data_IF_024035442157
#
_entry.id   IF_024035442157
#
_cell.length_a   1.000
_cell.length_b   1.000
_cell.length_c   1.000
_cell.angle_alpha   90.00
_cell.angle_beta   90.00
_cell.angle_gamma   90.00
#
_symmetry.space_group_name_H-M   'P 1'
#
loop_
_entity.id
_entity.type
_entity.pdbx_description
1 polymer ?
#
# COMPACT_ATOMS: atom_id res chain seq x y z
N UNK A 1 -41.62 1.40 -21.89
CA UNK A 1 -40.11 1.27 -21.93
C UNK A 1 -39.86 0.05 -21.19
N UNK A 2 -40.57 -0.54 -20.51
CA UNK A 2 -40.23 -1.30 -19.08
C UNK A 2 -40.13 -2.83 -20.04
N UNK A 3 -40.23 -3.34 -21.02
CA UNK A 3 -40.74 -4.13 -22.04
C UNK A 3 -39.00 -3.99 -22.45
N UNK A 4 -38.48 -3.27 -22.67
CA UNK A 4 -36.86 -3.26 -23.44
C UNK A 4 -36.16 -3.57 -22.68
N UNK A 5 -36.14 -2.98 -21.18
CA UNK A 5 -34.74 -3.74 -20.43
C UNK A 5 -34.99 -5.32 -19.91
N UNK A 6 -36.75 -5.84 -19.94
CA UNK A 6 -36.81 -7.35 -19.16
C UNK A 6 -35.67 -8.21 -20.10
N UNK A 7 -35.61 -8.05 -20.90
CA UNK A 7 -34.96 -9.00 -21.66
C UNK A 7 -33.27 -8.92 -22.01
N UNK A 8 -33.12 -7.95 -20.89
CA UNK A 8 -31.45 -7.96 -20.64
C UNK A 8 -31.15 -8.31 -19.58
N UNK A 9 -32.16 -7.92 -18.32
CA UNK A 9 -32.02 -8.57 -17.15
C UNK A 9 -32.49 -9.91 -16.99
N UNK A 10 -33.03 -11.04 -17.97
CA UNK A 10 -32.60 -12.14 -18.34
C UNK A 10 -31.57 -12.49 -18.89
N UNK A 11 -30.86 -12.08 -19.93
CA UNK A 11 -29.84 -12.14 -20.45
C UNK A 11 -28.64 -11.94 -19.14
N UNK A 12 -28.54 -11.29 -17.91
CA UNK A 12 -27.61 -10.96 -16.86
C UNK A 12 -27.88 -12.53 -16.54
N UNK A 13 -28.84 -12.45 -15.78
CA UNK A 13 -29.53 -13.99 -15.24
C UNK A 13 -28.79 -15.14 -16.27
N UNK A 14 -29.07 -15.08 -16.91
CA UNK A 14 -28.29 -16.37 -18.00
C UNK A 14 -26.82 -16.18 -17.75
N UNK A 15 -26.22 -15.02 -17.78
CA UNK A 15 -24.87 -14.71 -17.89
C UNK A 15 -23.96 -15.21 -16.38
N UNK A 16 -25.07 -14.80 -15.51
CA UNK A 16 -24.54 -15.12 -14.21
C UNK A 16 -24.22 -16.59 -13.67
N UNK A 17 -25.66 -17.46 -14.48
CA UNK A 17 -25.47 -18.42 -14.13
C UNK A 17 -24.51 -19.62 -14.91
N UNK A 18 -24.08 -18.81 -16.49
CA UNK A 18 -23.46 -19.88 -17.10
C UNK A 18 -22.06 -19.32 -16.37
N UNK A 19 -21.49 -18.23 -15.97
CA UNK A 19 -20.60 -18.14 -14.68
C UNK A 19 -20.49 -18.86 -13.64
N UNK A 20 -21.78 -19.17 -12.91
CA UNK A 20 -21.56 -20.08 -12.03
C UNK A 20 -21.27 -21.54 -12.23
N UNK A 21 -22.21 -22.12 -13.03
CA UNK A 21 -21.90 -23.49 -13.73
C UNK A 21 -20.73 -23.62 -14.04
N UNK A 22 -20.02 -22.62 -15.02
CA UNK A 22 -18.90 -22.97 -15.62
C UNK A 22 -17.35 -22.80 -14.46
N UNK A 23 -17.44 -22.56 -13.59
CA UNK A 23 -17.37 -22.53 -12.08
C UNK A 23 -16.76 -24.14 -11.37
N UNK A 24 -17.74 -24.95 -11.76
CA UNK A 24 -18.22 -26.13 -11.50
C UNK A 24 -17.63 -27.32 -12.24
N UNK A 25 -17.73 -26.87 -13.56
CA UNK A 25 -16.93 -27.38 -14.89
C UNK A 25 -15.54 -27.52 -14.70
N UNK A 26 -15.00 -28.80 -15.30
CA UNK A 26 -13.48 -29.10 -15.10
C UNK A 26 -13.15 -27.83 -16.35
N UNK A 27 -11.98 -26.94 -15.81
CA UNK A 27 -11.08 -25.91 -16.11
C UNK A 27 -10.54 -26.37 -17.49
N UNK A 28 -9.84 -27.26 -17.05
CA UNK A 28 -8.66 -27.83 -17.94
C UNK A 28 -9.06 -29.33 -18.31
N UNK A 29 -9.27 -29.44 -19.37
CA UNK A 29 -8.95 -31.09 -19.95
C UNK A 29 -7.79 -31.08 -21.02
N UNK A 30 -6.98 -32.14 -19.81
CA UNK A 30 -5.53 -32.64 -20.20
C UNK A 30 -5.37 -34.24 -20.11
N UNK A 31 -4.24 -34.88 -20.63
CA UNK A 31 -4.26 -35.97 -20.22
C UNK A 31 -3.67 -36.03 -18.92
N UNK A 32 -3.88 -37.28 -18.08
CA UNK A 32 -3.74 -37.15 -16.68
C UNK A 32 -1.94 -37.62 -16.51
N UNK A 33 -1.39 -37.46 -17.80
CA UNK A 33 -0.27 -38.31 -17.42
C UNK A 33 1.33 -37.16 -17.14
N UNK A 34 0.98 -35.46 -17.25
CA UNK A 34 2.40 -34.39 -17.45
C UNK A 34 2.52 -33.66 -16.22
N UNK A 35 1.39 -33.70 -15.53
CA UNK A 35 1.84 -32.34 -14.39
C UNK A 35 0.47 -32.27 -12.90
N UNK A 36 -0.19 -33.62 -12.83
CA UNK A 36 -1.46 -33.33 -11.61
C UNK A 36 -0.96 -33.60 -10.67
N UNK A 37 -0.09 -34.19 -10.40
CA UNK A 37 0.21 -35.42 -9.04
C UNK A 37 0.36 -34.33 -7.76
N UNK A 38 0.39 -33.01 -7.85
CA UNK A 38 0.48 -32.42 -7.11
C UNK A 38 -0.01 -31.34 -6.31
N UNK A 39 -1.43 -31.07 -7.68
CA UNK A 39 -2.16 -30.45 -6.98
C UNK A 39 -3.42 -30.60 -6.44
N UNK A 40 -3.67 -30.62 -5.48
CA UNK A 40 -4.59 -30.13 -4.42
C UNK A 40 -5.77 -29.66 -4.89
N UNK A 41 -6.45 -30.08 -5.46
CA UNK A 41 -8.06 -29.61 -5.71
C UNK A 41 -8.54 -28.63 -4.73
N UNK A 42 -7.69 -28.81 -3.65
CA UNK A 42 -8.28 -27.69 -2.47
C UNK A 42 -7.88 -26.52 -1.91
N UNK A 43 -6.99 -26.29 -2.94
CA UNK A 43 -6.63 -24.73 -2.81
C UNK A 43 -7.12 -24.17 -4.00
N UNK A 44 -7.68 -24.79 -4.89
CA UNK A 44 -8.41 -23.67 -5.82
C UNK A 44 -9.94 -23.89 -5.86
N UNK A 45 -9.92 -25.02 -4.88
CA UNK A 45 -11.11 -24.97 -4.77
C UNK A 45 -12.02 -24.30 -3.67
N UNK A 46 -11.38 -24.00 -2.53
CA UNK A 46 -11.36 -22.51 -1.48
C UNK A 46 -11.81 -20.79 -2.12
N UNK A 47 -10.93 -20.96 -3.16
CA UNK A 47 -11.55 -19.87 -3.79
C UNK A 47 -12.28 -19.97 -4.74
N UNK A 48 -12.60 -20.81 -5.69
CA UNK A 48 -13.87 -21.09 -6.56
C UNK A 48 -14.82 -20.97 -5.18
N UNK A 49 -15.17 -21.89 -4.42
CA UNK A 49 -16.10 -21.38 -3.38
C UNK A 49 -16.36 -20.48 -3.06
N UNK A 50 -15.23 -19.45 -2.51
CA UNK A 50 -15.52 -18.11 -2.17
C UNK A 50 -16.03 -17.31 -2.93
N UNK A 51 -15.95 -17.44 -4.32
CA UNK A 51 -16.42 -16.81 -5.75
C UNK A 51 -17.79 -17.23 -5.77
N UNK A 52 -17.52 -18.43 -5.47
CA UNK A 52 -19.41 -19.25 -6.02
C UNK A 52 -19.93 -18.46 -4.85
N UNK A 53 -19.98 -18.45 -3.77
CA UNK A 53 -20.48 -17.87 -2.80
C UNK A 53 -20.93 -16.50 -2.86
N UNK A 54 -19.98 -15.99 -3.10
CA UNK A 54 -20.37 -14.69 -3.57
C UNK A 54 -21.22 -14.15 -4.70
N UNK A 55 -20.70 -15.39 -5.62
CA UNK A 55 -22.12 -14.82 -6.83
C UNK A 55 -23.29 -15.43 -6.39
N UNK A 56 -23.72 -16.04 -5.78
CA UNK A 56 -24.74 -16.89 -4.87
C UNK A 56 -25.73 -15.80 -3.98
N UNK A 57 -24.40 -14.99 -3.35
CA UNK A 57 -25.01 -14.36 -2.22
C UNK A 57 -25.64 -12.68 -3.03
N UNK A 58 -24.97 -12.32 -4.16
CA UNK A 58 -25.29 -11.70 -5.19
C UNK A 58 -26.54 -11.77 -6.33
N UNK A 59 -26.98 -12.87 -6.52
CA UNK A 59 -28.08 -13.38 -6.83
C UNK A 59 -28.90 -12.98 -6.05
N UNK A 60 -28.96 -13.55 -4.26
CA UNK A 60 -29.86 -14.10 -3.70
C UNK A 60 -30.46 -12.18 -3.58
N UNK A 61 -29.04 -11.43 -3.24
CA UNK A 61 -29.48 -10.06 -3.14
C UNK A 61 -30.41 -9.22 -3.93
N UNK A 62 -29.81 -9.83 -5.40
CA UNK A 62 -30.43 -8.92 -6.35
C UNK A 62 -31.67 -8.84 -6.72
N UNK A 63 -32.84 -9.70 -6.13
CA UNK A 63 -33.92 -10.23 -6.27
C UNK A 63 -34.58 -8.90 -5.12
N UNK A 64 -33.75 -8.49 -4.33
CA UNK A 64 -34.67 -7.23 -3.25
C UNK A 64 -34.00 -6.02 -3.46
N UNK A 65 -33.23 -5.44 -4.62
CA UNK A 65 -32.81 -4.33 -4.85
C UNK A 65 -31.77 -4.18 -6.39
N UNK A 66 -32.35 -2.94 -6.68
CA UNK A 66 -31.94 -2.45 -8.37
C UNK A 66 -30.58 -2.55 -8.57
N UNK A 67 -29.69 -2.68 -7.33
CA UNK A 67 -28.37 -2.11 -7.90
C UNK A 67 -27.39 -3.31 -7.32
N UNK A 68 -28.02 -4.75 -6.90
CA UNK A 68 -26.92 -5.67 -6.41
C UNK A 68 -26.69 -6.47 -7.69
N UNK A 69 -27.27 -6.09 -9.06
CA UNK A 69 -26.49 -7.49 -10.48
C UNK A 69 -25.45 -6.75 -10.71
N UNK A 70 -25.05 -5.20 -10.85
CA UNK A 70 -23.95 -4.37 -10.68
C UNK A 70 -22.84 -4.98 -10.40
N UNK A 71 -22.77 -5.28 -8.77
CA UNK A 71 -21.71 -6.14 -8.02
C UNK A 71 -21.81 -7.66 -8.54
N UNK A 72 -22.69 -8.52 -9.17
CA UNK A 72 -22.50 -9.60 -9.48
C UNK A 72 -21.34 -9.61 -11.12
N UNK A 73 -21.98 -9.03 -11.54
CA UNK A 73 -21.25 -9.03 -12.95
C UNK A 73 -19.50 -8.36 -13.00
N UNK A 74 -19.07 -7.75 -12.28
CA UNK A 74 -18.15 -7.13 -11.57
C UNK A 74 -17.30 -8.24 -11.26
N UNK A 75 -18.00 -8.99 -10.01
CA UNK A 75 -17.33 -9.77 -9.53
C UNK A 75 -17.42 -10.87 -10.59
N UNK A 76 -18.27 -11.37 -11.13
CA UNK A 76 -17.40 -12.55 -12.76
C UNK A 76 -16.66 -12.07 -13.43
N UNK A 77 -16.85 -11.01 -13.62
CA UNK A 77 -15.42 -10.41 -14.76
C UNK A 77 -14.19 -10.66 -14.24
N UNK A 78 -13.80 -10.29 -12.98
CA UNK A 78 -12.80 -10.06 -11.71
C UNK A 78 -12.45 -11.86 -11.64
N UNK A 79 -13.45 -12.66 -11.33
CA UNK A 79 -13.16 -13.97 -11.41
C UNK A 79 -12.53 -14.49 -12.24
N UNK A 80 -12.76 -14.09 -13.73
CA UNK A 80 -12.52 -14.78 -15.09
C UNK A 80 -10.85 -14.05 -15.49
N UNK A 81 -10.47 -12.89 -14.81
CA UNK A 81 -9.63 -11.89 -14.86
C UNK A 81 -8.49 -12.97 -14.15
N UNK A 82 -8.51 -13.01 -12.90
CA UNK A 82 -8.39 -13.94 -11.65
C UNK A 82 -7.81 -15.38 -11.84
N UNK A 83 -8.70 -15.93 -13.17
CA UNK A 83 -8.41 -17.16 -13.29
C UNK A 83 -7.71 -17.56 -14.24
N UNK A 84 -7.53 -16.41 -15.35
CA UNK A 84 -6.57 -16.27 -16.76
C UNK A 84 -5.02 -16.34 -15.73
N UNK A 85 -4.87 -15.59 -15.07
CA UNK A 85 -3.56 -14.30 -14.54
C UNK A 85 -2.73 -15.98 -13.23
N UNK A 86 -3.93 -16.93 -12.73
CA UNK A 86 -3.57 -17.97 -11.87
C UNK A 86 -3.20 -19.35 -12.84
N UNK A 87 -3.32 -19.19 -13.96
CA UNK A 87 -3.04 -20.19 -14.60
C UNK A 87 -1.81 -19.31 -15.15
N UNK A 88 -1.48 -18.69 -15.57
CA UNK A 88 -0.01 -18.09 -16.11
C UNK A 88 0.48 -18.09 -14.95
N UNK A 89 1.01 -18.41 -13.72
CA UNK A 89 1.89 -18.69 -12.98
C UNK A 89 2.14 -20.26 -12.91
N UNK A 90 1.12 -21.22 -13.36
CA UNK A 90 1.19 -22.66 -13.55
C UNK A 90 2.65 -23.03 -14.38
N UNK A 91 2.12 -22.25 -15.74
CA UNK A 91 2.97 -22.22 -16.68
C UNK A 91 4.48 -21.33 -17.00
N UNK A 92 5.21 -21.63 -15.93
CA UNK A 92 6.67 -21.11 -15.95
C UNK A 92 7.37 -22.11 -16.63
N UNK A 93 7.68 -21.89 -17.72
CA UNK A 93 8.95 -21.82 -18.35
C UNK A 93 9.10 -22.54 -19.64
N UNK A 94 8.25 -23.05 -20.44
CA UNK A 94 8.65 -23.87 -21.36
C UNK A 94 7.93 -23.42 -23.27
N UNK A 95 7.03 -21.90 -22.85
CA UNK A 95 6.59 -21.97 -23.74
C UNK A 95 5.86 -20.40 -23.89
N UNK A 96 6.98 -19.40 -24.17
CA UNK A 96 6.59 -18.11 -24.33
C UNK A 96 5.76 -17.65 -25.92
N UNK A 97 6.27 -17.81 -26.53
CA UNK A 97 6.43 -17.78 -28.29
C UNK A 97 4.60 -18.19 -28.48
N UNK A 98 3.68 -19.16 -27.79
CA UNK A 98 2.42 -20.07 -28.46
C UNK A 98 1.40 -19.84 -27.62
N UNK A 99 1.56 -19.41 -26.45
CA UNK A 99 0.75 -19.32 -25.06
C UNK A 99 -0.43 -19.16 -25.31
N UNK A 100 -1.27 -17.83 -25.92
CA UNK A 100 -2.37 -17.83 -26.44
C UNK A 100 -3.18 -18.95 -27.01
N UNK A 101 -2.24 -19.89 -28.18
CA UNK A 101 -2.97 -20.62 -29.36
C UNK A 101 -3.34 -22.05 -28.22
N UNK A 102 -2.02 -22.39 -27.17
CA UNK A 102 -2.22 -23.52 -26.38
C UNK A 102 -2.94 -23.44 -25.84
N UNK A 103 -3.18 -22.07 -25.08
CA UNK A 103 -4.10 -21.55 -23.82
C UNK A 103 -5.62 -22.23 -24.47
N UNK A 104 -6.25 -22.12 -25.61
CA UNK A 104 -7.10 -22.06 -26.47
C UNK A 104 -7.61 -23.58 -26.38
N UNK A 105 -6.45 -24.62 -27.04
CA UNK A 105 -6.25 -25.87 -26.94
C UNK A 105 -6.83 -26.65 -25.39
N UNK A 106 -6.29 -26.32 -24.74
CA UNK A 106 -6.55 -27.20 -23.30
C UNK A 106 -7.66 -26.55 -22.25
N UNK A 107 -8.11 -25.53 -22.38
CA UNK A 107 -9.13 -24.69 -22.61
C UNK A 107 -10.42 -25.87 -22.26
N UNK A 108 -11.08 -26.10 -21.36
CA UNK A 108 -12.23 -27.01 -20.97
C UNK A 108 -13.72 -26.16 -21.60
N UNK A 109 -14.43 -26.79 -21.70
CA UNK A 109 -15.75 -26.29 -21.24
C UNK A 109 -16.34 -25.71 -20.55
N UNK A 110 -15.94 -25.59 -19.29
CA UNK A 110 -16.26 -24.63 -18.17
C UNK A 110 -15.65 -23.66 -18.04
N UNK A 111 -13.89 -23.20 -18.80
CA UNK A 111 -13.70 -21.98 -19.05
C UNK A 111 -13.98 -20.87 -20.21
N UNK A 112 -14.77 -21.55 -21.14
CA UNK A 112 -15.46 -21.09 -22.41
C UNK A 112 -16.89 -20.74 -21.75
N UNK A 113 -17.21 -21.14 -20.56
CA UNK A 113 -19.02 -21.05 -20.42
C UNK A 113 -18.69 -19.36 -19.29
N UNK A 114 -17.63 -19.59 -18.67
CA UNK A 114 -16.88 -18.69 -17.92
C UNK A 114 -16.87 -17.12 -18.18
N UNK A 115 -16.13 -18.11 -19.60
CA UNK A 115 -15.86 -16.39 -20.44
C UNK A 115 -16.76 -15.68 -21.36
N UNK A 116 -17.64 -16.74 -21.92
CA UNK A 116 -18.81 -15.84 -22.50
C UNK A 116 -19.39 -15.57 -21.76
N UNK A 117 -20.08 -16.72 -20.77
CA UNK A 117 -20.99 -15.65 -19.14
C UNK A 117 -20.66 -14.09 -19.19
N UNK A 118 -19.22 -13.78 -18.50
CA UNK A 118 -18.40 -12.60 -18.46
C UNK A 118 -18.49 -11.67 -19.45
N UNK A 119 -18.52 -11.93 -20.45
CA UNK A 119 -18.73 -11.39 -21.60
C UNK A 119 -20.16 -10.47 -22.10
N UNK A 120 -21.00 -11.59 -21.44
CA UNK A 120 -22.24 -11.35 -21.63
C UNK A 120 -23.11 -10.59 -20.92
N UNK A 121 -22.21 -11.09 -19.56
CA UNK A 121 -23.11 -9.86 -18.23
C UNK A 121 -22.30 -8.74 -18.54
N UNK A 122 -21.00 -8.08 -19.25
CA UNK A 122 -20.52 -6.75 -19.30
C UNK A 122 -21.61 -6.27 -20.54
N UNK A 123 -21.77 -6.66 -21.27
CA UNK A 123 -22.69 -6.19 -22.02
C UNK A 123 -24.16 -5.57 -22.12
N UNK A 124 -24.73 -7.16 -21.07
CA UNK A 124 -26.00 -6.60 -20.39
C UNK A 124 -25.94 -5.34 -19.44
N UNK A 125 -24.36 -5.33 -18.45
CA UNK A 125 -24.34 -4.53 -17.86
C UNK A 125 -24.73 -2.72 -18.54
N UNK A 126 -23.46 -2.89 -19.64
CA UNK A 126 -23.62 -1.50 -20.25
C UNK A 126 -25.07 -1.07 -21.34
N UNK A 127 -26.02 -1.77 -21.25
CA UNK A 127 -26.73 -1.65 -21.86
C UNK A 127 -28.25 -1.30 -20.73
N UNK A 128 -28.11 -1.90 -19.48
CA UNK A 128 -29.11 -1.74 -18.39
C UNK A 128 -28.94 -0.42 -17.68
N UNK A 129 -27.44 0.00 -17.58
CA UNK A 129 -27.58 1.38 -17.20
C UNK A 129 -27.83 2.77 -18.06
N UNK A 130 -28.89 3.25 -17.07
CA UNK A 130 -29.51 4.38 -17.13
C UNK A 130 -28.40 5.64 -17.75
N UNK A 131 -27.93 6.01 -18.89
CA UNK A 131 -26.82 6.83 -19.23
C UNK A 131 -26.74 8.06 -18.30
N UNK A 132 -27.05 8.69 -17.32
CA UNK A 132 -27.17 10.03 -16.48
C UNK A 132 -26.53 9.58 -14.99
N UNK A 133 -26.84 8.26 -14.39
CA UNK A 133 -26.87 8.53 -13.29
C UNK A 133 -25.66 7.53 -12.44
N UNK A 134 -24.77 6.21 -13.71
CA UNK A 134 -24.44 5.13 -13.30
C UNK A 134 -23.10 5.63 -14.42
N UNK A 135 -22.66 6.50 -15.11
CA UNK A 135 -21.58 6.70 -15.78
C UNK A 135 -20.47 7.30 -14.38
N UNK A 136 -20.76 7.60 -13.40
CA UNK A 136 -19.56 8.66 -12.42
C UNK A 136 -18.88 6.80 -11.72
N UNK A 137 -19.95 6.12 -11.68
CA UNK A 137 -19.51 4.80 -11.02
C UNK A 137 -18.97 3.79 -12.01
N UNK A 138 -18.85 3.59 -13.19
CA UNK A 138 -18.25 3.01 -14.09
C UNK A 138 -16.54 3.71 -14.47
N UNK A 139 -16.65 5.12 -14.36
CA UNK A 139 -15.12 5.98 -13.95
C UNK A 139 -14.54 5.33 -12.77
N UNK A 140 -15.29 5.32 -11.60
CA UNK A 140 -14.47 4.70 -10.65
C UNK A 140 -14.26 3.41 -10.42
N UNK A 141 -15.01 2.90 -11.14
CA UNK A 141 -15.12 0.99 -10.94
C UNK A 141 -13.30 0.27 -11.45
N UNK A 142 -12.67 0.79 -12.37
CA UNK A 142 -11.56 0.68 -12.51
C UNK A 142 -9.97 0.68 -11.41
N UNK A 143 -10.33 1.63 -10.47
CA UNK A 143 -9.63 2.51 -9.48
C UNK A 143 -10.11 1.63 -7.82
N UNK A 144 -11.22 1.24 -8.17
CA UNK A 144 -11.99 0.86 -6.82
C UNK A 144 -11.54 -0.81 -7.22
N UNK A 145 -11.96 -1.30 -8.26
CA UNK A 145 -11.39 -2.70 -8.08
C UNK A 145 -9.96 -3.26 -8.09
N UNK A 146 -9.29 -1.83 -8.65
CA UNK A 146 -7.57 -1.87 -8.37
C UNK A 146 -7.35 -2.34 -6.77
N UNK A 147 -7.44 -0.83 -6.08
CA UNK A 147 -7.58 -1.13 -4.49
C UNK A 147 -7.93 -2.62 -4.26
N UNK A 148 -9.25 -2.78 -4.44
CA UNK A 148 -9.40 -4.35 -4.18
C UNK A 148 -8.72 -5.49 -3.89
N UNK A 149 -8.27 -5.40 -5.26
CA UNK A 149 -7.45 -6.45 -5.55
C UNK A 149 -5.93 -6.85 -4.76
N UNK A 150 -5.39 -5.23 -5.01
CA UNK A 150 -4.16 -5.06 -4.74
C UNK A 150 -4.05 -4.76 -3.68
N UNK A 151 -5.26 -4.40 -2.63
CA UNK A 151 -4.92 -3.61 -1.02
C UNK A 151 -5.68 -4.96 -0.06
N UNK A 152 -7.22 -5.01 -0.50
CA UNK A 152 -8.11 -5.51 0.58
C UNK A 152 -7.58 -7.03 0.53
N UNK A 153 -7.88 -7.58 -0.94
CA UNK A 153 -7.40 -9.42 -1.10
C UNK A 153 -6.26 -9.56 -0.30
N UNK A 154 -5.03 -8.86 -0.40
CA UNK A 154 -3.73 -9.81 0.12
C UNK A 154 -3.74 -9.63 1.34
N UNK A 155 -4.42 -8.13 1.60
CA UNK A 155 -4.40 -8.17 4.03
C UNK A 155 -5.89 -9.01 3.86
N UNK A 156 -6.29 -9.14 3.68
CA UNK A 156 -8.07 -10.67 4.12
C UNK A 156 -6.75 -11.76 4.17
N UNK A 157 -6.31 -11.95 3.06
CA UNK A 157 -5.05 -13.56 2.71
C UNK A 157 -3.65 -13.36 3.79
N UNK A 158 -3.63 -12.29 4.23
CA UNK A 158 -2.81 -12.13 5.32
C UNK A 158 -3.50 -12.88 6.74
N UNK A 159 -4.60 -12.08 7.24
CA UNK A 159 -5.18 -12.42 7.95
C UNK A 159 -5.95 -14.33 8.42
N UNK A 160 -6.37 -15.21 6.41
CA UNK A 160 -5.94 -15.93 6.59
C UNK A 160 -4.69 -16.97 6.88
N UNK A 161 -3.44 -16.64 6.32
CA UNK A 161 -2.22 -16.96 6.65
C UNK A 161 -1.94 -16.90 8.14
N UNK A 162 -2.58 -15.90 8.82
CA UNK A 162 -1.97 -15.93 10.25
C UNK A 162 -2.03 -16.77 11.17
N UNK A 163 -3.18 -17.55 10.86
CA UNK A 163 -3.87 -18.69 11.46
C UNK A 163 -3.60 -19.60 11.00
N UNK A 164 -2.27 -19.85 10.53
CA UNK A 164 -2.03 -21.29 9.68
C UNK A 164 -0.61 -21.46 9.96
N UNK A 165 0.20 -22.55 9.98
CA UNK A 165 1.88 -22.84 10.04
C UNK A 165 2.18 -22.60 8.70
N UNK A 166 1.76 -21.69 8.20
CA UNK A 166 2.64 -21.54 6.41
C UNK A 166 4.07 -21.18 6.13
N UNK A 167 4.83 -22.20 5.78
CA UNK A 167 5.82 -21.85 4.91
C UNK A 167 5.71 -22.61 3.62
N UNK A 168 6.40 -21.59 2.88
CA UNK A 168 6.51 -21.61 1.62
C UNK A 168 6.67 -22.87 1.02
N UNK A 169 7.83 -23.59 1.41
CA UNK A 169 8.24 -24.90 0.85
C UNK A 169 8.01 -25.84 1.09
N UNK A 170 6.58 -26.03 2.28
CA UNK A 170 6.36 -27.08 2.92
C UNK A 170 4.47 -27.21 2.50
N UNK A 171 4.41 -28.28 1.46
CA UNK A 171 3.28 -28.33 0.93
C UNK A 171 1.56 -28.04 2.07
N UNK A 172 2.47 -29.07 3.13
CA UNK A 172 1.25 -29.05 4.40
C UNK A 172 0.94 -27.11 5.12
N UNK A 173 0.01 -26.80 5.62
CA UNK A 173 -0.43 -25.79 5.79
C UNK A 173 -1.39 -25.87 7.01
N UNK A 174 -0.96 -26.60 8.06
CA UNK A 174 -2.10 -26.84 9.11
C UNK A 174 -2.26 -25.98 9.83
N UNK A 175 -4.07 -25.98 10.14
CA UNK A 175 -4.50 -24.78 10.75
C UNK A 175 -3.95 -24.53 12.52
N UNK A 176 -3.38 -23.75 13.00
CA UNK A 176 -2.64 -23.76 14.38
C UNK A 176 -3.64 -22.33 15.21
N UNK A 177 -4.67 -21.92 14.76
CA UNK A 177 -5.21 -20.96 15.73
C UNK A 177 -4.92 -19.90 15.71
N UNK A 178 -4.72 -19.48 16.95
CA UNK A 178 -4.09 -18.41 18.04
C UNK A 178 -2.28 -18.50 17.99
N UNK A 179 -1.61 -19.59 17.67
CA UNK A 179 -0.48 -20.40 18.24
C UNK A 179 0.52 -19.44 17.76
N UNK A 180 0.62 -18.33 16.39
CA UNK A 180 1.42 -17.37 15.54
C UNK A 180 1.12 -16.23 16.48
N UNK A 181 -0.08 -16.00 16.91
CA UNK A 181 -0.11 -14.48 17.35
C UNK A 181 0.26 -14.75 19.19
N UNK A 182 0.45 -16.06 19.68
CA UNK A 182 1.17 -16.05 21.17
C UNK A 182 2.50 -16.01 20.78
N UNK A 183 3.35 -16.58 20.18
CA UNK A 183 4.50 -16.65 20.06
C UNK A 183 4.92 -15.02 19.57
N UNK A 184 4.55 -13.96 19.19
CA UNK A 184 5.01 -13.02 18.66
C UNK A 184 4.60 -11.87 19.78
N UNK A 185 3.72 -12.51 20.67
CA UNK A 185 3.69 -12.02 21.80
C UNK A 185 4.73 -12.35 23.10
N UNK A 186 5.43 -13.00 22.90
CA UNK A 186 6.65 -13.61 23.72
C UNK A 186 7.95 -13.50 22.99
N UNK A 187 7.61 -12.96 21.64
CA UNK A 187 8.60 -12.78 20.96
C UNK A 187 9.61 -11.22 21.01
N UNK A 188 10.65 -11.27 22.31
CA UNK A 188 11.41 -10.07 22.10
C UNK A 188 12.20 -9.47 21.51
N UNK A 189 12.77 -9.87 20.61
CA UNK A 189 13.03 -9.69 19.40
C UNK A 189 11.83 -8.47 18.35
N UNK A 190 10.75 -8.95 17.84
CA UNK A 190 9.75 -8.12 17.87
C UNK A 190 9.52 -6.91 18.60
N UNK A 191 9.64 -6.91 19.51
CA UNK A 191 9.16 -5.73 20.57
C UNK A 191 10.12 -5.06 20.92
N UNK A 192 11.36 -5.35 20.67
CA UNK A 192 12.71 -4.57 20.48
C UNK A 192 13.06 -3.88 18.78
N UNK A 193 12.71 -5.00 18.30
CA UNK A 193 12.21 -3.99 16.97
C UNK A 193 11.38 -3.04 16.53
N UNK A 194 10.24 -3.20 17.34
CA UNK A 194 8.74 -1.85 17.12
C UNK A 194 9.81 -0.93 18.36
N UNK A 195 10.40 -0.79 19.02
CA UNK A 195 11.16 0.10 19.95
C UNK A 195 11.87 0.62 18.99
N UNK A 196 12.73 0.09 17.99
CA UNK A 196 13.48 1.10 17.31
C UNK A 196 12.61 1.58 16.15
N UNK A 197 11.57 1.15 15.54
CA UNK A 197 10.77 1.77 14.81
C UNK A 197 10.38 3.19 15.49
N UNK A 198 10.02 3.13 16.79
CA UNK A 198 9.34 3.95 17.79
C UNK A 198 10.83 5.28 17.71
N UNK A 199 11.71 5.23 17.95
CA UNK A 199 12.78 5.60 18.51
C UNK A 199 13.33 6.50 16.79
N UNK A 200 13.41 5.77 15.89
CA UNK A 200 13.21 6.24 14.28
C UNK A 200 12.38 7.15 14.42
N UNK A 201 10.91 6.75 14.65
CA UNK A 201 10.10 7.87 14.11
C UNK A 201 9.87 8.99 15.09
N UNK A 202 10.27 8.78 16.28
CA UNK A 202 10.47 10.28 17.29
C UNK A 202 11.63 11.27 16.63
N UNK A 203 12.63 10.56 16.27
CA UNK A 203 13.28 11.76 15.36
C UNK A 203 13.51 12.18 14.24
N UNK A 204 13.07 11.25 13.12
CA UNK A 204 12.50 11.85 11.77
C UNK A 204 10.80 12.66 11.71
N UNK A 205 9.86 12.40 12.61
CA UNK A 205 8.48 12.90 12.73
C UNK A 205 8.90 14.29 12.80
N UNK A 206 9.16 14.94 14.05
CA UNK A 206 9.42 16.49 14.57
C UNK A 206 10.39 17.14 13.63
N UNK A 207 11.64 16.50 13.40
CA UNK A 207 12.42 17.26 12.81
C UNK A 207 12.40 17.51 10.98
N UNK A 208 11.66 16.64 10.46
CA UNK A 208 11.01 16.61 9.06
C UNK A 208 10.10 17.73 8.94
N UNK A 209 9.01 17.89 10.02
CA UNK A 209 7.99 18.91 10.23
C UNK A 209 8.54 19.96 10.12
N UNK A 210 9.32 20.61 10.95
CA UNK A 210 10.00 21.73 11.79
C UNK A 210 11.14 21.99 10.03
N UNK A 211 11.86 21.13 9.92
CA UNK A 211 12.30 21.58 8.75
C UNK A 211 11.91 22.74 7.64
N UNK A 212 10.95 21.61 7.14
CA UNK A 212 10.18 21.68 6.61
C UNK A 212 9.26 22.39 6.17
N UNK A 213 8.69 22.74 7.30
CA UNK A 213 7.87 23.96 7.83
C UNK A 213 8.60 25.56 7.73
N UNK A 214 9.79 25.54 8.21
CA UNK A 214 11.05 26.71 8.19
C UNK A 214 11.40 27.05 6.93
N UNK A 215 11.15 25.79 6.25
CA UNK A 215 11.91 26.12 4.70
C UNK A 215 10.93 26.34 3.61
N UNK A 216 9.64 25.69 4.29
CA UNK A 216 8.55 26.60 3.31
C UNK A 216 7.93 28.26 3.32
N UNK A 217 8.42 27.85 4.48
CA UNK A 217 8.18 30.03 5.23
C UNK A 217 9.59 31.27 4.40
N UNK A 218 10.47 30.41 4.21
CA UNK A 218 11.53 30.95 3.79
C UNK A 218 11.42 30.67 1.95
N UNK A 219 10.98 30.03 1.47
CA UNK A 219 10.33 30.31 0.45
C UNK A 219 9.40 30.75 -0.14
N UNK A 220 8.10 30.88 0.65
CA UNK A 220 7.05 31.73 0.34
C UNK A 220 6.83 33.09 0.44
N UNK A 221 8.56 33.16 1.44
CA UNK A 221 8.63 35.07 1.32
C UNK A 221 9.37 35.39 0.06
N UNK A 222 10.48 34.64 -0.43
CA UNK A 222 11.21 34.80 -1.47
C UNK A 222 10.55 34.99 -2.89
N UNK A 223 10.25 36.48 -3.49
CA UNK A 223 9.56 36.21 -4.72
C UNK A 223 10.33 35.72 -6.05
N UNK A 224 11.23 35.99 -5.90
CA UNK A 224 12.05 35.14 -7.72
C UNK A 224 12.85 33.62 -7.05
N UNK A 225 12.71 33.65 -8.24
CA UNK A 225 13.42 32.01 -8.47
C UNK A 225 12.63 30.68 -7.47
N UNK A 226 11.73 30.82 -7.30
CA UNK A 226 10.97 29.52 -6.45
C UNK A 226 10.77 28.52 -7.40
N UNK A 227 10.98 28.70 -8.70
CA UNK A 227 11.25 27.37 -9.42
C UNK A 227 12.63 26.89 -9.48
N UNK A 228 13.39 27.45 -9.30
CA UNK A 228 14.77 26.56 -8.97
C UNK A 228 14.75 26.18 -7.62
N UNK A 229 14.27 26.77 -6.36
CA UNK A 229 14.00 25.82 -5.17
C UNK A 229 13.18 24.97 -5.24
N UNK A 230 12.12 25.00 -5.52
CA UNK A 230 11.22 23.28 -5.84
C UNK A 230 11.76 22.38 -6.82
N UNK A 231 12.92 22.65 -7.66
CA UNK A 231 13.69 21.62 -8.40
C UNK A 231 14.96 21.20 -6.92
N UNK A 232 15.13 21.76 -6.41
CA UNK A 232 16.46 21.33 -5.68
C UNK A 232 16.24 20.59 -4.78
N UNK A 233 15.07 21.31 -3.98
CA UNK A 233 13.89 20.42 -2.68
C UNK A 233 13.21 19.14 -2.63
N UNK A 234 12.88 19.09 -4.59
CA UNK A 234 11.93 18.37 -4.88
C UNK A 234 12.51 16.79 -5.31
N UNK A 235 14.03 17.09 -6.00
CA UNK A 235 14.69 16.09 -6.49
C UNK A 235 14.82 15.08 -5.85
N UNK A 236 15.31 14.84 -4.86
CA UNK A 236 15.68 14.39 -3.72
C UNK A 236 14.57 12.91 -3.13
N UNK A 237 13.06 13.76 -3.49
CA UNK A 237 12.08 13.43 -3.01
C UNK A 237 11.51 12.15 -4.39
N UNK A 238 11.97 12.85 -5.43
CA UNK A 238 11.45 11.89 -6.94
C UNK A 238 12.14 10.95 -6.98
N UNK A 239 13.83 10.94 -6.71
CA UNK A 239 14.89 9.84 -6.71
C UNK A 239 14.48 8.41 -6.31
N UNK A 240 14.53 7.51 -7.03
CA UNK A 240 14.55 6.06 -6.21
C UNK A 240 15.15 5.62 -4.90
N UNK A 241 14.79 5.40 -3.94
CA UNK A 241 15.44 5.48 -2.76
C UNK A 241 16.47 4.14 -2.68
N UNK A 242 16.69 3.41 -3.28
CA UNK A 242 17.56 2.20 -3.84
C UNK A 242 18.92 3.22 -4.10
N UNK A 243 18.70 4.28 -5.10
CA UNK A 243 19.63 4.85 -5.76
C UNK A 243 19.88 6.02 -4.44
N UNK A 244 19.79 6.61 -4.05
CA UNK A 244 19.95 7.88 -2.97
C UNK A 244 20.66 6.81 -1.81
N UNK A 245 19.70 5.75 -1.00
CA UNK A 245 20.66 4.65 -0.76
C UNK A 245 22.04 4.34 -0.56
N UNK A 246 22.41 4.32 -2.11
CA UNK A 246 23.80 3.31 -2.57
C UNK A 246 24.62 4.59 -2.26
N UNK A 247 24.00 6.17 -2.86
CA UNK A 247 25.16 7.37 -2.79
C UNK A 247 25.80 7.66 -1.69
N UNK A 248 24.28 7.37 -0.32
CA UNK A 248 24.79 7.29 0.85
C UNK A 248 25.71 6.24 1.43
N UNK A 249 25.39 5.62 1.13
CA UNK A 249 26.71 4.06 1.47
C UNK A 249 27.48 5.07 1.12
N UNK A 250 27.90 5.12 0.17
CA UNK A 250 29.65 6.18 -0.52
C UNK A 250 29.62 7.11 0.33
N UNK A 251 29.21 7.94 0.84
CA UNK A 251 28.96 9.47 1.40
C UNK A 251 30.04 8.71 2.75
N UNK A 252 28.83 7.96 3.77
CA UNK A 252 28.87 7.40 4.63
C UNK A 252 30.05 6.42 4.97
N UNK A 253 30.75 5.98 3.75
CA UNK A 253 32.31 5.39 3.66
C UNK A 253 33.16 5.05 5.21
N UNK A 254 33.18 3.97 6.01
CA UNK A 254 34.56 4.69 7.01
C UNK A 254 35.58 4.95 6.77
N UNK A 255 36.34 4.86 5.42
CA UNK A 255 37.50 5.24 5.15
C UNK A 255 37.51 6.29 3.74
N UNK A 256 36.61 5.92 2.98
CA UNK A 256 36.93 7.02 1.90
C UNK A 256 35.89 7.82 1.84
N UNK A 257 34.22 8.07 2.56
CA UNK A 257 33.14 8.48 2.77
C UNK A 257 33.51 10.18 2.79
N UNK A 258 33.10 10.97 1.98
CA UNK A 258 32.78 12.61 2.01
C UNK A 258 32.37 12.60 3.06
N UNK A 259 31.48 12.06 3.95
CA UNK A 259 31.30 12.30 5.67
C UNK A 259 32.81 12.43 6.44
N UNK A 260 33.47 11.72 6.45
CA UNK A 260 34.38 11.32 7.17
C UNK A 260 35.59 12.00 6.80
N UNK A 261 35.68 12.05 5.58
CA UNK A 261 36.72 13.53 5.40
C UNK A 261 36.15 14.79 5.19
N UNK A 262 35.02 15.37 5.51
CA UNK A 262 34.59 16.74 5.99
C UNK A 262 35.11 16.76 7.62
N UNK A 263 34.68 15.81 8.29
CA UNK A 263 35.22 15.55 9.13
C UNK A 263 36.72 15.57 9.73
N UNK A 264 37.67 14.74 9.03
CA UNK A 264 39.23 14.83 8.77
C UNK A 264 39.62 16.14 8.76
N UNK A 265 39.14 17.31 7.86
CA UNK A 265 39.29 18.54 7.83
C UNK A 265 39.23 19.26 8.62
N UNK A 266 38.13 18.82 9.82
CA UNK A 266 37.93 19.91 10.96
C UNK A 266 38.43 19.26 12.40
N UNK A 267 39.47 18.18 12.17
CA UNK A 267 40.51 17.35 13.02
C UNK A 267 39.44 16.75 13.78
N UNK A 268 37.92 16.48 13.65
CA UNK A 268 37.01 15.12 14.11
C UNK A 268 37.73 13.82 13.76
N UNK A 269 37.87 12.80 14.95
CA UNK A 269 37.86 11.51 14.55
C UNK A 269 36.92 10.74 13.53
N UNK A 270 37.30 9.95 12.59
CA UNK A 270 36.36 8.97 11.48
C UNK A 270 35.25 8.67 12.43
N UNK A 271 34.22 7.98 12.55
CA UNK A 271 32.75 7.59 12.65
C UNK A 271 32.29 6.58 11.78
N UNK A 272 32.20 5.80 12.33
CA UNK A 272 31.51 4.32 11.63
C UNK A 272 30.11 4.85 11.64
N UNK A 273 29.94 5.69 10.43
CA UNK A 273 28.17 6.22 10.24
C UNK A 273 27.25 4.90 10.24
N UNK A 274 27.30 3.86 9.86
CA UNK A 274 26.65 2.57 9.44
C UNK A 274 26.82 1.44 9.97
N UNK A 275 28.15 1.42 11.00
CA UNK A 275 28.25 -0.08 11.83
C UNK A 275 28.00 0.45 13.41
N UNK A 276 28.56 1.64 13.66
CA UNK A 276 27.84 1.71 14.88
C UNK A 276 26.42 1.77 15.62
N UNK A 277 26.14 0.67 16.37
CA UNK A 277 24.77 0.67 16.79
C UNK A 277 24.06 2.05 17.64
N UNK A 278 25.43 3.20 17.79
CA UNK A 278 24.82 4.23 18.58
C UNK A 278 24.29 5.39 17.68
N UNK A 279 25.14 5.12 16.22
CA UNK A 279 24.92 6.04 15.05
C UNK A 279 24.28 5.68 14.24
N UNK A 280 23.96 4.65 13.88
CA UNK A 280 23.82 3.99 12.25
C UNK A 280 22.15 4.24 12.51
N UNK A 281 21.16 4.21 13.52
CA UNK A 281 19.51 4.71 13.24
C UNK A 281 19.19 6.43 12.35
N UNK A 282 20.63 6.61 13.51
CA UNK A 282 20.04 8.71 13.29
C UNK A 282 21.00 8.58 11.87
N UNK A 283 22.05 7.94 11.28
CA UNK A 283 22.71 8.56 10.07
C UNK A 283 21.09 7.89 8.82
N UNK A 284 20.71 7.08 8.75
CA UNK A 284 19.39 6.75 7.99
C UNK A 284 18.39 7.57 8.03
N UNK A 285 18.13 8.20 9.58
CA UNK A 285 17.00 9.07 9.77
C UNK A 285 17.31 10.31 9.23
N UNK A 286 18.40 10.75 9.20
CA UNK A 286 18.72 11.92 8.49
C UNK A 286 18.54 11.85 7.21
N UNK A 287 19.12 10.79 6.21
CA UNK A 287 19.21 10.77 5.12
C UNK A 287 17.53 10.20 4.29
N UNK A 288 16.66 10.09 5.61
CA UNK A 288 14.75 9.97 5.37
C UNK A 288 14.55 11.13 5.44
N UNK A 289 15.38 12.26 6.14
CA UNK A 289 14.59 13.41 6.51
C UNK A 289 14.82 14.03 5.13
N UNK A 290 15.88 14.02 4.71
CA UNK A 290 16.47 14.75 3.67
C UNK A 290 15.70 14.45 2.53
N UNK A 291 15.41 12.99 2.07
CA UNK A 291 14.96 12.56 1.24
C UNK A 291 13.22 13.28 1.29
N UNK A 292 12.50 13.23 1.94
CA UNK A 292 11.36 13.40 2.42
C UNK A 292 10.72 15.19 2.72
N UNK A 293 11.66 15.48 2.97
CA UNK A 293 11.48 17.46 2.77
C UNK A 293 10.27 18.15 2.02
N UNK A 294 10.85 17.32 0.84
CA UNK A 294 10.65 18.07 -0.58
C UNK A 294 8.86 17.56 -0.41
N UNK A 295 8.32 16.60 -0.22
CA UNK A 295 7.38 16.40 -0.26
C UNK A 295 6.37 17.39 1.13
N UNK A 296 6.97 17.29 1.87
CA UNK A 296 6.34 17.73 3.17
C UNK A 296 6.46 19.65 2.45
N UNK A 297 7.42 20.17 2.16
CA UNK A 297 7.39 21.69 1.91
C UNK A 297 6.35 21.70 0.53
N UNK A 298 5.95 21.19 -0.42
CA UNK A 298 5.17 21.40 -1.23
C UNK A 298 4.00 21.71 -0.73
N UNK A 299 3.30 20.33 0.20
CA UNK A 299 1.85 20.79 0.86
C UNK A 299 1.97 21.97 1.95
N UNK A 300 3.28 22.02 2.55
CA UNK A 300 3.19 23.68 3.17
C UNK A 300 2.72 24.71 2.52
N UNK A 301 3.76 24.38 1.35
CA UNK A 301 3.56 25.55 0.43
C UNK A 301 2.05 25.89 -0.42
N UNK A 302 1.46 24.65 -0.32
CA UNK A 302 0.12 24.69 -0.52
C UNK A 302 -0.54 25.56 0.44
N UNK A 303 -0.63 25.26 1.50
CA UNK A 303 -1.37 25.51 2.87
C UNK A 303 -0.98 27.02 2.97
N UNK A 304 0.02 27.31 2.59
CA UNK A 304 0.31 29.01 2.78
C UNK A 304 -0.01 29.93 1.78
N UNK A 305 -0.20 29.68 0.58
CA UNK A 305 -0.69 29.46 -1.13
C UNK A 305 -2.22 30.14 -0.53
N UNK A 306 -2.90 28.98 0.34
CA UNK A 306 -4.32 29.15 0.55
C UNK A 306 -4.79 30.41 1.36
N UNK A 307 -3.91 31.01 2.06
CA UNK A 307 -3.74 31.89 3.08
C UNK A 307 -4.89 33.21 2.47
N UNK A 308 -5.81 33.53 2.48
CA UNK A 308 -6.56 34.90 2.19
C UNK A 308 -5.38 36.00 2.37
N UNK A 309 -5.38 36.81 1.16
CA UNK A 309 -4.08 38.23 1.61
C UNK A 309 -4.90 38.98 1.98
N UNK A 310 -6.16 39.10 2.03
CA UNK A 310 -6.80 40.22 2.59
C UNK A 310 -6.24 40.21 4.66
N UNK A 311 -6.43 38.43 5.07
CA UNK A 311 -6.25 38.50 6.08
C UNK A 311 -4.41 39.02 6.78
N UNK A 312 -4.00 39.06 5.80
CA UNK A 312 -2.09 39.08 5.89
C UNK A 312 -2.25 40.70 5.90
N UNK A 313 -3.07 41.39 5.30
CA UNK A 313 -2.94 42.54 5.28
C UNK A 313 -3.43 43.62 6.14
N UNK A 314 -4.74 42.81 6.55
CA UNK A 314 -5.01 43.32 7.69
C UNK A 314 -4.17 43.43 9.18
N UNK A 315 -3.54 41.85 9.24
CA UNK A 315 -2.73 41.88 10.00
C UNK A 315 -1.28 43.09 9.95
N UNK A 316 -1.35 43.25 8.97
CA UNK A 316 -0.08 44.48 9.03
C UNK A 316 -0.84 45.85 9.29
N UNK A 317 -1.86 46.17 8.88
CA UNK A 317 -2.36 46.96 9.21
C UNK A 317 -2.49 47.33 10.92
N UNK A 318 -3.18 46.45 11.61
CA UNK A 318 -3.22 46.18 12.92
C UNK A 318 -1.59 46.32 13.61
N UNK A 319 -0.61 46.75 13.02
CA UNK A 319 0.68 46.24 13.11
C UNK A 319 1.54 45.21 14.14
N UNK A 320 0.83 43.91 13.31
CA UNK A 320 1.71 42.56 14.27
C UNK A 320 2.75 42.41 13.65
N UNK A 321 3.98 42.49 14.09
CA UNK A 321 5.22 41.80 13.82
C UNK A 321 5.04 40.61 13.06
N UNK A 322 6.38 40.56 12.48
CA UNK A 322 6.64 39.18 11.85
C UNK A 322 6.52 37.73 12.84
N UNK A 323 6.67 37.79 14.01
CA UNK A 323 6.54 36.92 15.01
C UNK A 323 5.35 36.32 15.25
N UNK A 324 4.30 37.48 15.47
CA UNK A 324 3.40 37.48 15.71
C UNK A 324 2.30 37.24 14.64
N UNK A 325 2.16 37.75 13.47
CA UNK A 325 1.87 37.14 12.44
C UNK A 325 1.99 36.04 11.68
N UNK A 326 3.40 34.91 12.01
CA UNK A 326 3.30 33.50 12.10
C UNK A 326 2.71 32.98 12.95
N UNK A 327 2.47 33.33 14.41
CA UNK A 327 2.50 32.19 15.70
C UNK A 327 0.97 32.50 15.59
N UNK A 328 0.07 33.93 15.15
CA UNK A 328 -0.96 33.99 15.47
C UNK A 328 -1.98 34.04 14.79
N UNK A 329 -1.38 33.77 13.05
CA UNK A 329 -2.49 33.91 12.26
C UNK A 329 -1.93 32.84 11.10
N UNK A 330 -0.52 32.43 10.76
CA UNK A 330 -0.56 32.02 9.72
C UNK A 330 -0.34 30.26 10.63
N UNK A 331 0.07 30.33 11.29
CA UNK A 331 0.15 28.98 11.85
C UNK A 331 -1.17 28.21 11.96
N UNK A 332 -2.30 29.13 12.64
CA UNK A 332 -3.03 28.35 13.09
C UNK A 332 -3.77 27.79 11.63
N UNK A 333 -4.01 29.12 10.86
CA UNK A 333 -4.59 28.75 9.59
C UNK A 333 -3.81 27.38 8.67
N UNK A 334 -2.33 27.34 9.26
CA UNK A 334 -1.59 26.47 8.49
C UNK A 334 -1.97 25.02 9.58
N UNK A 335 -2.92 24.53 10.42
CA UNK A 335 -3.01 23.45 11.45
C UNK A 335 -3.59 22.25 10.54
N UNK A 336 -4.40 22.53 9.23
CA UNK A 336 -5.01 21.54 8.45
C UNK A 336 -4.09 20.66 8.12
N UNK A 337 -2.75 21.76 7.20
CA UNK A 337 -1.71 20.48 6.41
C UNK A 337 -0.36 20.49 7.69
N UNK A 338 -0.26 21.14 8.80
CA UNK A 338 0.33 20.66 9.85
C UNK A 338 -0.32 18.88 9.86
N UNK A 339 -1.25 19.50 10.54
CA UNK A 339 -1.83 17.51 10.82
C UNK A 339 -1.81 16.55 9.80
N UNK A 340 -2.24 17.00 8.37
CA UNK A 340 -1.55 16.18 7.43
C UNK A 340 -0.40 15.52 6.98
N UNK A 341 0.52 16.76 7.59
CA UNK A 341 2.03 15.80 7.63
C UNK A 341 2.49 14.95 8.43
N UNK A 342 1.83 15.45 9.63
CA UNK A 342 1.97 14.90 10.61
C UNK A 342 1.51 13.39 11.06
N UNK A 343 0.16 13.41 10.34
CA UNK A 343 -0.35 11.76 10.44
C UNK A 343 0.56 11.26 9.39
N UNK A 344 0.85 11.80 8.11
CA UNK A 344 1.44 11.12 6.95
C UNK A 344 2.87 10.72 6.81
N UNK A 345 3.64 11.47 7.93
CA UNK A 345 5.09 11.10 7.63
C UNK A 345 4.60 9.81 9.02
N UNK A 346 4.20 9.88 10.39
CA UNK A 346 4.37 8.82 11.13
C UNK A 346 3.89 7.88 10.62
N UNK A 347 2.63 7.57 9.86
CA UNK A 347 2.54 6.18 9.48
C UNK A 347 3.72 5.88 8.48
N UNK A 348 4.38 6.89 7.37
CA UNK A 348 5.65 6.34 6.44
C UNK A 348 7.26 6.55 7.78
N UNK A 349 7.17 6.88 9.14
CA UNK A 349 8.25 6.82 9.77
C UNK A 349 8.18 5.36 10.67
N UNK A 350 6.74 5.19 11.02
CA UNK A 350 6.89 3.76 11.53
C UNK A 350 6.94 2.58 10.55
N UNK A 351 6.94 2.83 9.35
CA UNK A 351 6.87 1.27 8.50
C UNK A 351 8.07 2.03 7.74
N UNK A 352 9.35 2.62 8.14
CA UNK A 352 10.55 2.20 7.27
C UNK A 352 11.43 1.21 6.89
N UNK A 353 11.78 0.65 6.35
CA UNK A 353 11.87 -0.58 5.68
C UNK A 353 13.12 0.05 4.58
N UNK A 354 12.81 0.37 3.44
CA UNK A 354 13.86 0.49 2.12
C UNK A 354 15.04 0.83 2.34
N UNK A 355 15.25 2.48 3.37
CA UNK A 355 16.65 2.78 3.47
C UNK A 355 17.14 1.96 4.59
N UNK A 356 16.37 0.90 5.56
CA UNK A 356 17.15 0.13 6.86
C UNK A 356 17.79 -0.76 5.50
N UNK A 357 17.08 -1.41 4.90
CA UNK A 357 16.94 -2.99 3.15
C UNK A 357 18.39 -2.21 3.27
N UNK A 358 18.98 -1.20 2.83
CA UNK A 358 19.95 -1.01 1.62
C UNK A 358 21.03 -0.31 2.28
N UNK A 359 20.60 0.60 3.29
CA UNK A 359 21.87 0.77 4.15
C UNK A 359 22.49 0.05 5.14
N UNK A 360 22.05 -0.70 6.11
CA UNK A 360 22.39 -1.70 7.48
C UNK A 360 22.27 -2.53 7.00
N UNK A 361 21.09 -2.88 6.43
CA UNK A 361 20.31 -4.30 6.19
C UNK A 361 20.08 -4.75 7.48
N UNK A 362 20.05 -4.01 8.81
CA UNK A 362 19.40 -4.58 9.83
C UNK A 362 20.43 -4.46 10.41
N UNK A 363 21.78 -4.44 10.37
CA UNK A 363 22.29 -4.62 11.55
C UNK A 363 22.78 -3.43 12.26
N UNK A 364 23.56 -3.77 13.27
CA UNK A 364 24.03 -2.10 14.14
C UNK A 364 22.65 -1.54 14.64
N UNK A 365 22.08 -2.66 15.24
CA UNK A 365 20.53 -2.02 15.70
C UNK A 365 19.81 -1.09 15.22
N UNK A 366 20.02 -1.47 14.01
CA UNK A 366 18.61 -0.30 13.15
C UNK A 366 17.47 -1.54 12.36
N UNK A 367 17.41 -2.68 13.62
CA UNK A 367 16.57 -3.40 12.76
C UNK A 367 15.00 -2.60 12.91
N UNK A 368 14.45 -2.41 12.18
CA UNK A 368 13.00 -2.01 12.31
C UNK A 368 12.12 -3.11 12.30
N UNK A 369 10.76 -2.98 12.70
CA UNK A 369 9.49 -3.55 12.74
C UNK A 369 9.08 -4.60 11.43
N UNK A 370 9.04 -3.39 10.44
CA UNK A 370 8.89 -3.73 8.92
C UNK A 370 9.96 -4.94 8.82
N UNK A 371 10.99 -4.50 8.87
CA UNK A 371 12.27 -5.39 8.04
C UNK A 371 12.12 -6.60 9.00
N UNK A 372 11.90 -6.50 10.39
CA UNK A 372 12.01 -8.23 11.09
C UNK A 372 10.77 -9.04 10.31
N UNK A 373 9.73 -8.42 10.18
CA UNK A 373 8.39 -8.84 9.54
C UNK A 373 8.92 -9.23 8.05
N UNK A 374 9.66 -8.87 7.44
CA UNK A 374 10.37 -8.72 6.17
C UNK A 374 11.06 -10.06 5.72
N UNK A 375 12.21 -10.60 7.01
CA UNK A 375 12.98 -11.48 7.39
C UNK A 375 12.65 -12.54 7.65
N UNK A 376 11.35 -12.72 8.66
CA UNK A 376 10.49 -14.18 9.17
C UNK A 376 9.55 -14.12 7.91
N UNK A 377 8.99 -13.62 6.54
CA UNK A 377 8.57 -13.57 5.49
C UNK A 377 8.92 -14.49 4.73
N UNK A 378 10.21 -13.36 4.30
CA UNK A 378 11.14 -13.66 2.73
C UNK A 378 12.17 -14.63 3.02
N UNK A 379 13.07 -14.63 4.16
CA UNK A 379 14.14 -14.81 4.35
C UNK A 379 14.15 -16.01 5.11
N UNK A 380 13.06 -16.55 5.88
CA UNK A 380 13.05 -17.33 6.75
C UNK A 380 11.57 -18.20 6.45
N UNK A 381 10.97 -17.88 5.20
CA UNK A 381 9.72 -18.48 5.03
C UNK A 381 8.96 -18.73 6.21
N UNK A 382 8.49 -18.24 6.70
CA UNK A 382 7.91 -18.61 7.77
C UNK A 382 6.60 -17.31 7.65
N UNK A 383 5.66 -17.16 6.61
CA UNK A 383 4.89 -16.80 6.02
C UNK A 383 4.00 -16.67 7.26
N UNK A 384 3.54 -17.74 8.10
CA UNK A 384 2.02 -17.37 8.94
C UNK A 384 2.60 -16.61 10.05
N UNK A 385 3.77 -16.66 10.49
CA UNK A 385 4.62 -15.55 11.80
C UNK A 385 4.18 -14.22 11.41
N UNK A 386 4.91 -14.30 10.29
CA UNK A 386 5.45 -12.95 9.30
C UNK A 386 4.23 -12.22 9.30
N UNK A 387 2.55 -12.72 8.99
CA UNK A 387 1.53 -12.37 8.57
C UNK A 387 0.90 -11.84 10.03
N UNK A 388 1.08 -12.98 11.13
CA UNK A 388 0.47 -12.52 12.43
C UNK A 388 1.43 -11.19 13.17
N UNK A 389 2.94 -11.39 12.76
CA UNK A 389 3.33 -9.99 13.26
C UNK A 389 2.91 -8.60 12.38
N UNK A 390 2.75 -8.51 10.90
CA UNK A 390 2.07 -7.84 10.38
C UNK A 390 0.33 -7.04 10.77
N UNK A 391 -0.09 -8.28 11.52
CA UNK A 391 -1.75 -7.61 11.70
C UNK A 391 -1.04 -6.91 13.02
N UNK A 392 -0.58 -7.64 14.14
CA UNK A 392 -0.54 -6.99 14.68
C UNK A 392 -0.16 -5.92 15.06
N UNK A 393 1.03 -5.36 14.20
CA UNK A 393 2.07 -4.15 13.77
C UNK A 393 0.93 -3.25 12.92
N UNK A 394 0.28 -3.55 11.92
CA UNK A 394 -0.99 -2.60 11.64
C UNK A 394 -1.66 -2.12 12.84
N UNK A 395 -2.62 -2.90 13.43
CA UNK A 395 -3.06 -2.58 14.83
C UNK A 395 -2.69 -1.98 16.10
N UNK A 396 -1.18 -1.65 16.21
CA UNK A 396 -0.58 -0.99 17.11
C UNK A 396 -0.42 0.62 16.30
N UNK A 397 -0.16 0.70 14.60
CA UNK A 397 -0.41 2.06 13.83
C UNK A 397 -1.98 2.49 13.79
N UNK A 398 -2.82 1.45 13.57
CA UNK A 398 -3.95 1.97 13.76
C UNK A 398 -4.77 2.67 15.01
N UNK A 399 -4.23 1.87 16.05
CA UNK A 399 -4.17 3.06 17.46
C UNK A 399 -3.30 4.58 17.59
N UNK A 400 -2.54 4.42 17.19
CA UNK A 400 -1.40 5.59 16.71
C UNK A 400 -2.54 6.61 16.17
N UNK A 401 -2.70 6.54 14.65
CA UNK A 401 -3.32 7.23 13.80
C UNK A 401 -4.46 7.56 14.64
N UNK A 402 -5.67 6.75 15.26
CA UNK A 402 -6.53 7.04 15.79
C UNK A 402 -6.06 8.09 16.82
N UNK A 403 -5.45 7.78 18.00
CA UNK A 403 -5.51 8.94 18.82
C UNK A 403 -5.22 10.31 18.25
N UNK A 404 -3.45 10.02 17.08
CA UNK A 404 -3.35 11.57 16.43
C UNK A 404 -5.12 12.22 15.91
N UNK A 405 -6.09 11.41 15.23
CA UNK A 405 -6.79 12.26 14.56
C UNK A 405 -7.53 12.51 15.87
N UNK A 406 -7.65 12.31 16.85
CA UNK A 406 -8.22 12.76 18.18
C UNK A 406 -7.81 13.91 18.94
N UNK A 407 -6.70 14.13 19.18
CA UNK A 407 -5.71 14.97 19.58
C UNK A 407 -5.97 16.16 18.85
N UNK A 408 -5.48 16.06 17.17
CA UNK A 408 -5.58 16.57 16.57
C UNK A 408 -7.42 17.62 16.12
N UNK A 409 -8.38 16.85 16.92
CA UNK A 409 -9.69 17.56 16.42
C UNK A 409 -10.02 17.94 15.09
N UNK A 410 -9.09 16.87 13.70
CA UNK A 410 -9.57 16.65 12.63
C UNK A 410 -10.93 17.35 12.22
N UNK A 411 -11.43 16.58 13.05
CA UNK A 411 -13.62 16.61 12.54
C UNK A 411 -14.16 17.51 13.29
N UNK A 412 -13.64 18.45 14.18
CA UNK A 412 -14.51 19.19 14.82
C UNK A 412 -14.40 20.74 14.04
N UNK A 413 -15.46 21.03 13.23
CA UNK A 413 -15.68 22.55 12.81
C UNK A 413 -16.56 22.90 14.10
N UNK A 414 -15.70 24.04 14.62
CA UNK A 414 -15.98 24.69 15.73
C UNK A 414 -16.90 26.08 14.82
#
# INVERSE_FOLDING_TARGET
>A
MKNKYRNFEILLYISTLMVFVGMFSPIVSGKKDLFLNDFNYFNTMSLTVMISVACALTIFFSFKKKYSWMLSSVLCTLALVFSVFFMKDQWNGALRSKFLLDFFKCASAGWYLMFTGSILSLISLIKLLPSKKTAPYLFILPMVSGVFFLTFFPAAFAVFVSFRRWNILIPKKPFIGFDNYIKVFEDEYFWQSLWISFKYALAVIPTKIILSYIFALLIFAIPKFKGVFRVVYFLPTVTSVVAVSVIWNWIYHPYFGLANYTLSVLGIPAVDWLGDPNVAIWSVAFVSIWRGLGYSIIIFLAGLNNIPKPILEASEIDGANRWNKLRHIITPLMKPSLVLIFITSTIGAIQVFSEIYMMTGGDADTKTAVYYIWEYGFSRLRMGYASAMSLIFFGIILIITFIQMRVTRLFKED
#
